data_IF_045650578850
#
_entry.id   IF_045650578850
#
_cell.length_a   1.000
_cell.length_b   1.000
_cell.length_c   1.000
_cell.angle_alpha   90.00
_cell.angle_beta   90.00
_cell.angle_gamma   90.00
#
_symmetry.space_group_name_H-M   'P 1'
#
loop_
_entity.id
_entity.type
_entity.pdbx_description
1 polymer ?
#
# COMPACT_ATOMS: atom_id res chain seq x y z
N UNK A 1 -2.32 -10.98 22.01
CA UNK A 1 -1.09 -11.77 21.91
C UNK A 1 -1.38 -11.70 20.10
N UNK A 2 -2.53 -12.33 19.87
CA UNK A 2 -2.85 -12.73 18.33
C UNK A 2 -3.26 -11.37 17.99
N UNK A 3 -3.27 -10.62 18.31
CA UNK A 3 -3.79 -9.05 17.47
C UNK A 3 -2.50 -8.32 17.48
N UNK A 4 -1.18 -8.87 18.22
CA UNK A 4 -0.19 -7.98 17.62
C UNK A 4 0.56 -8.38 16.48
N UNK A 5 0.06 -10.21 16.01
CA UNK A 5 0.62 -10.74 15.21
C UNK A 5 0.00 -10.34 13.72
N UNK A 6 -1.41 -10.07 14.34
CA UNK A 6 -2.54 -9.66 13.23
C UNK A 6 -1.89 -8.31 12.61
N UNK A 7 -1.61 -7.34 13.31
CA UNK A 7 -1.08 -6.12 12.86
C UNK A 7 0.19 -6.12 12.26
N UNK A 8 0.88 -6.80 12.72
CA UNK A 8 2.50 -6.78 11.76
C UNK A 8 1.93 -7.46 10.76
N UNK A 9 1.10 -7.95 10.20
CA UNK A 9 0.74 -8.95 9.08
C UNK A 9 -0.04 -7.59 8.06
N UNK A 10 -0.66 -6.60 8.94
CA UNK A 10 -1.61 -5.73 7.90
C UNK A 10 -0.03 -4.81 7.73
N UNK A 11 0.45 -4.45 8.34
CA UNK A 11 1.74 -3.69 8.47
C UNK A 11 2.34 -4.09 7.09
N UNK A 12 2.95 -5.37 7.01
CA UNK A 12 3.48 -6.07 6.17
C UNK A 12 2.82 -6.04 4.83
N UNK A 13 1.56 -6.21 4.69
CA UNK A 13 1.04 -6.44 3.44
C UNK A 13 0.46 -4.63 3.35
N UNK A 14 0.34 -4.11 3.80
CA UNK A 14 -0.11 -2.60 3.22
C UNK A 14 1.59 -1.90 2.53
N UNK A 15 2.86 -2.97 3.27
CA UNK A 15 3.83 -1.95 2.88
C UNK A 15 4.45 -2.60 1.14
N UNK A 16 4.07 -4.11 1.34
CA UNK A 16 3.64 -4.99 -0.66
C UNK A 16 2.80 -4.07 -1.36
N UNK A 17 2.00 -3.64 -1.05
CA UNK A 17 1.09 -2.79 -1.76
C UNK A 17 1.49 -1.42 -1.97
N UNK A 18 2.04 -0.44 -1.20
CA UNK A 18 2.67 0.42 -1.22
C UNK A 18 4.24 0.42 -2.45
N UNK A 19 4.56 -0.32 -2.24
CA UNK A 19 5.96 -1.16 -3.41
C UNK A 19 5.45 -0.94 -4.25
N UNK A 20 3.87 -2.12 -4.22
CA UNK A 20 3.98 -2.33 -5.72
C UNK A 20 3.19 -1.25 -6.87
N UNK A 21 2.33 -0.07 -5.91
CA UNK A 21 1.67 1.15 -6.46
C UNK A 21 3.16 2.59 -6.95
N UNK A 22 3.72 2.18 -6.40
CA UNK A 22 5.58 2.87 -6.63
C UNK A 22 6.02 2.58 -7.92
N UNK A 23 6.18 0.99 -7.81
CA UNK A 23 6.44 0.40 -9.38
C UNK A 23 5.70 0.58 -10.34
N UNK A 24 4.36 0.39 -10.06
CA UNK A 24 3.46 0.89 -11.27
C UNK A 24 3.45 2.55 -11.59
N UNK A 25 3.76 2.98 -10.71
CA UNK A 25 4.31 4.54 -10.72
C UNK A 25 5.08 5.21 -11.37
N UNK A 26 6.44 4.36 -11.39
CA UNK A 26 7.57 4.22 -11.95
C UNK A 26 7.32 3.88 -13.73
N UNK A 27 6.27 3.17 -13.69
CA UNK A 27 6.67 1.80 -14.90
C UNK A 27 5.44 3.18 -15.79
N UNK A 28 4.93 3.74 -15.43
CA UNK A 28 3.90 5.12 -15.95
C UNK A 28 2.35 3.66 -16.30
N UNK A 29 2.51 2.89 -15.44
CA UNK A 29 0.84 1.84 -15.66
C UNK A 29 -0.02 2.45 -14.92
N UNK A 30 0.36 3.76 -13.88
CA UNK A 30 -0.77 4.40 -13.33
C UNK A 30 -0.06 6.01 -13.38
N UNK A 31 -1.36 7.23 -12.58
CA UNK A 31 -0.67 8.33 -12.88
C UNK A 31 -0.37 8.64 -11.17
N UNK A 32 0.34 9.93 -11.22
CA UNK A 32 0.61 10.18 -9.83
C UNK A 32 -0.34 10.65 -8.97
N UNK A 33 -1.88 11.29 -9.61
CA UNK A 33 -3.12 11.36 -9.20
C UNK A 33 -3.28 9.93 -8.73
N UNK A 34 -3.66 8.72 -9.12
CA UNK A 34 -4.19 7.38 -9.08
C UNK A 34 -3.22 6.78 -7.86
N UNK A 35 -1.82 6.55 -8.17
CA UNK A 35 -1.22 6.33 -7.16
C UNK A 35 -1.46 7.33 -5.41
N UNK A 36 -2.21 8.43 -5.70
CA UNK A 36 -2.24 8.59 -4.14
C UNK A 36 -3.22 8.33 -3.40
N UNK A 37 -4.23 8.14 -4.65
CA UNK A 37 -5.81 7.62 -3.93
C UNK A 37 -5.46 6.33 -3.54
N UNK A 38 -4.42 5.19 -4.57
CA UNK A 38 -4.37 4.09 -4.14
C UNK A 38 -3.43 4.17 -2.62
N UNK A 39 -2.52 5.09 -2.40
CA UNK A 39 -2.05 5.11 -0.97
C UNK A 39 -2.84 5.56 0.27
N UNK A 40 -3.96 6.32 -0.04
CA UNK A 40 -4.46 6.38 0.89
C UNK A 40 -5.35 5.66 1.51
N UNK A 41 -6.40 4.88 0.33
CA UNK A 41 -7.14 3.88 0.78
C UNK A 41 -6.19 2.77 1.66
N UNK A 42 -5.10 2.55 1.23
CA UNK A 42 -4.09 1.39 2.03
C UNK A 42 -4.05 2.10 3.13
N UNK A 43 -4.06 3.62 3.50
CA UNK A 43 -3.54 4.01 4.81
C UNK A 43 -4.72 4.03 5.14
N UNK A 44 -5.83 4.40 4.58
CA UNK A 44 -7.13 4.66 5.62
C UNK A 44 -8.12 3.48 5.94
N UNK A 45 -7.04 2.29 6.08
CA UNK A 45 -8.30 1.31 6.39
C UNK A 45 -7.70 0.56 7.40
#
# INVERSE_FOLDING_TARGET
>A
MTQKKIEEEREFAAQCMLDKFDEMLEAGEITQQRHDELVAKVKGV
#
